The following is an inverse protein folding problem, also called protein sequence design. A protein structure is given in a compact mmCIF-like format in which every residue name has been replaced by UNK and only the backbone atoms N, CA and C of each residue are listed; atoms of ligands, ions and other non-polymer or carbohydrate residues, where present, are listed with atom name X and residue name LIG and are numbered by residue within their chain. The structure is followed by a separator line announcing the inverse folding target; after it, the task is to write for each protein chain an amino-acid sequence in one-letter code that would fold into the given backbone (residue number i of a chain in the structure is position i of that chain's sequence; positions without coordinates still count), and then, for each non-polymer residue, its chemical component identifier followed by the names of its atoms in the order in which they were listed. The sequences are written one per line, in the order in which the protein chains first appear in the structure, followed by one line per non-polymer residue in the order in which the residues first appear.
data_IF_302890409637
#
_entry.id   IF_302890409637
#
_cell.length_a   1.000
_cell.length_b   1.000
_cell.length_c   1.000
_cell.angle_alpha   90.00
_cell.angle_beta   90.00
_cell.angle_gamma   90.00
#
_symmetry.space_group_name_H-M   'P 1'
#
loop_
_entity.id
_entity.type
_entity.pdbx_description
1 polymer ?
#
# COMPACT_ATOMS: atom_id res chain seq x y z
N UNK A 1 -27.59 32.03 -49.56
CA UNK A 1 -27.20 32.95 -48.66
C UNK A 1 -27.29 32.75 -47.59
N UNK A 2 -27.35 33.01 -46.58
CA UNK A 2 -26.86 32.39 -44.81
C UNK A 2 -27.31 30.73 -44.32
N UNK A 3 -26.04 29.79 -44.13
CA UNK A 3 -25.64 30.38 -42.37
C UNK A 3 -26.03 29.46 -41.72
N UNK A 4 -25.66 28.32 -41.21
CA UNK A 4 -25.46 27.59 -40.05
C UNK A 4 -26.29 27.78 -38.77
N UNK A 5 -27.60 26.92 -39.08
CA UNK A 5 -28.10 26.64 -37.79
C UNK A 5 -27.70 25.67 -36.79
N UNK A 6 -26.71 25.50 -36.24
CA UNK A 6 -27.13 26.11 -34.73
C UNK A 6 -27.02 24.86 -33.67
N UNK A 7 -25.52 24.37 -34.20
CA UNK A 7 -25.18 23.28 -33.25
C UNK A 7 -25.05 23.12 -31.98
N UNK A 8 -26.04 22.84 -30.98
CA UNK A 8 -26.78 23.21 -30.00
C UNK A 8 -27.06 21.72 -29.31
N UNK A 9 -26.73 20.65 -29.63
CA UNK A 9 -27.51 19.46 -28.50
C UNK A 9 -26.14 18.64 -28.50
N UNK A 10 -25.16 18.76 -28.51
CA UNK A 10 -23.78 18.21 -28.36
C UNK A 10 -23.22 18.40 -27.15
N UNK A 11 -23.83 19.45 -26.33
CA UNK A 11 -23.40 19.77 -24.67
C UNK A 11 -23.98 18.78 -23.93
N UNK A 12 -23.82 17.48 -24.35
CA UNK A 12 -24.46 16.70 -23.17
C UNK A 12 -22.77 16.54 -21.82
N UNK A 13 -22.72 17.51 -21.01
CA UNK A 13 -22.24 17.84 -19.70
C UNK A 13 -21.17 17.02 -19.72
N UNK A 14 -19.74 17.42 -19.97
CA UNK A 14 -18.70 16.48 -20.04
C UNK A 14 -18.71 16.20 -17.94
N UNK A 15 -19.75 16.76 -17.59
CA UNK A 15 -19.43 16.07 -16.39
C UNK A 15 -20.28 14.83 -15.64
N UNK A 16 -20.53 14.28 -16.32
CA UNK A 16 -21.56 12.94 -16.24
C UNK A 16 -20.15 11.84 -16.00
N UNK A 17 -19.10 11.61 -16.29
CA UNK A 17 -17.80 11.04 -16.11
C UNK A 17 -17.02 11.44 -14.95
N UNK A 18 -17.51 11.94 -13.74
CA UNK A 18 -16.57 11.88 -12.35
C UNK A 18 -16.72 10.27 -11.95
N UNK A 19 -15.58 9.30 -13.19
CA UNK A 19 -15.56 8.61 -11.92
C UNK A 19 -14.87 8.40 -10.40
N UNK A 20 -15.30 7.83 -9.71
CA UNK A 20 -14.83 8.05 -8.50
C UNK A 20 -13.38 7.92 -8.34
N UNK A 21 -12.40 8.44 -8.01
CA UNK A 21 -10.48 9.04 -8.12
C UNK A 21 -10.50 7.84 -7.51
N UNK A 22 -9.70 6.72 -7.56
CA UNK A 22 -8.99 6.00 -6.45
C UNK A 22 -8.09 6.59 -5.98
N UNK A 23 -8.55 6.81 -4.80
CA UNK A 23 -7.35 7.10 -3.97
C UNK A 23 -6.12 5.91 -3.60
N UNK A 24 -5.12 6.36 -3.86
CA UNK A 24 -3.84 5.53 -3.75
C UNK A 24 -2.84 5.81 -2.59
N UNK A 25 -2.54 5.19 -1.88
CA UNK A 25 -1.55 5.40 -0.41
C UNK A 25 -0.57 4.83 -1.03
N UNK A 26 1.08 5.66 -1.13
CA UNK A 26 1.81 4.88 -1.41
C UNK A 26 2.56 4.47 -0.15
N UNK A 27 3.18 2.92 0.12
CA UNK A 27 3.64 2.84 1.40
C UNK A 27 5.08 2.14 0.95
N UNK A 28 6.42 2.60 1.81
CA UNK A 28 7.35 2.21 1.06
C UNK A 28 7.92 1.12 2.39
N UNK A 29 8.26 -0.10 1.54
CA UNK A 29 9.32 -0.74 2.12
C UNK A 29 10.93 -1.05 1.94
N UNK A 30 11.25 -0.87 3.24
CA UNK A 30 12.91 -0.60 3.64
C UNK A 30 13.63 -1.78 5.35
N UNK A 31 14.32 -1.94 4.73
CA UNK A 31 15.27 -2.33 5.77
C UNK A 31 15.71 -1.90 6.99
N UNK A 32 15.08 -1.75 8.24
CA UNK A 32 15.55 -0.84 9.13
C UNK A 32 17.46 -0.77 9.20
N UNK A 33 17.88 0.58 9.64
CA UNK A 33 19.20 0.94 9.20
C UNK A 33 20.24 0.18 10.30
N UNK A 34 19.52 -0.70 11.41
CA UNK A 34 20.64 -1.39 12.07
C UNK A 34 20.42 -3.19 12.01
N UNK A 35 19.44 -3.62 10.91
CA UNK A 35 18.82 -4.64 10.75
C UNK A 35 20.04 -5.13 10.13
N UNK A 36 20.00 -6.20 10.01
CA UNK A 36 20.51 -7.57 9.07
C UNK A 36 20.01 -7.20 7.86
N UNK A 37 20.42 -7.30 6.59
CA UNK A 37 19.94 -6.90 5.12
C UNK A 37 19.85 -8.10 4.38
N UNK A 38 18.66 -9.21 3.63
CA UNK A 38 18.62 -10.05 3.09
C UNK A 38 18.14 -9.64 1.55
N UNK A 39 18.40 -10.39 0.79
CA UNK A 39 17.66 -10.52 -0.56
C UNK A 39 16.59 -11.42 -0.59
N UNK A 40 15.65 -10.51 -1.12
CA UNK A 40 14.38 -11.26 -0.92
C UNK A 40 13.71 -10.87 -2.29
N UNK A 41 13.99 -11.05 -3.41
CA UNK A 41 13.64 -10.85 -4.58
C UNK A 41 12.16 -10.69 -5.07
N UNK A 42 11.27 -11.26 -4.78
CA UNK A 42 9.89 -11.76 -4.72
C UNK A 42 9.10 -10.79 -3.29
N UNK A 43 9.77 -10.49 -2.44
CA UNK A 43 8.66 -10.38 -1.59
C UNK A 43 7.87 -8.84 -1.57
N UNK A 44 8.16 -7.63 -2.14
CA UNK A 44 7.65 -6.56 -2.82
C UNK A 44 6.15 -7.22 -3.62
N UNK A 45 6.18 -7.72 -4.53
CA UNK A 45 5.75 -8.09 -5.32
C UNK A 45 4.65 -9.18 -4.82
N UNK A 46 4.75 -10.17 -4.04
CA UNK A 46 3.95 -11.22 -2.56
C UNK A 46 3.43 -10.66 -2.28
N UNK A 47 3.84 -8.81 -1.57
CA UNK A 47 3.09 -8.79 -0.65
C UNK A 47 1.78 -8.05 -1.20
N UNK A 48 2.28 -7.50 -2.31
CA UNK A 48 1.34 -6.58 -3.32
C UNK A 48 0.65 -7.48 -3.79
N UNK A 49 0.50 -8.56 -4.51
CA UNK A 49 -0.62 -9.50 -4.62
C UNK A 49 -1.40 -9.48 -3.30
N UNK A 50 -1.26 -10.10 -2.39
CA UNK A 50 -1.88 -9.86 -1.10
C UNK A 50 -2.61 -9.03 -0.44
N UNK A 51 -2.27 -7.61 -0.51
CA UNK A 51 -2.77 -6.61 -0.07
C UNK A 51 -3.87 -6.41 -1.01
N UNK A 52 -3.58 -6.36 -2.45
CA UNK A 52 -5.06 -6.05 -3.68
C UNK A 52 -6.10 -6.99 -3.20
N UNK A 53 -5.58 -8.77 -2.97
CA UNK A 53 -6.57 -9.93 -2.60
C UNK A 53 -7.73 -9.29 -1.30
N UNK A 54 -6.82 -8.53 -0.70
CA UNK A 54 -7.68 -8.43 0.77
C UNK A 54 -8.56 -6.81 0.69
N UNK A 55 -7.66 -6.00 0.67
CA UNK A 55 -8.33 -4.79 0.65
C UNK A 55 -10.01 -4.43 0.41
N UNK A 56 -10.35 -5.14 -0.87
CA UNK A 56 -11.41 -5.37 -1.23
C UNK A 56 -12.61 -5.77 -0.39
N UNK A 57 -11.94 -6.94 0.60
CA UNK A 57 -12.62 -7.18 1.57
C UNK A 57 -12.73 -6.21 3.31
N UNK A 58 -12.12 -5.31 2.72
CA UNK A 58 -12.08 -4.19 4.08
C UNK A 58 -12.85 -2.82 3.37
N UNK A 59 -12.86 -2.45 2.58
CA UNK A 59 -13.21 -1.16 1.96
C UNK A 59 -14.36 -1.18 0.36
N UNK A 60 -15.03 -0.32 0.29
CA UNK A 60 -16.19 -0.26 -0.58
C UNK A 60 -15.57 0.54 -2.20
N UNK A 61 -13.83 0.38 -2.53
CA UNK A 61 -13.62 0.13 -3.42
C UNK A 61 -12.67 1.56 -4.15
N UNK A 62 -13.12 2.49 -3.14
CA UNK A 62 -12.07 4.13 -3.31
C UNK A 62 -10.89 4.08 -3.10
N UNK A 63 -10.53 3.16 -2.36
CA UNK A 63 -8.72 2.78 -1.74
C UNK A 63 -8.08 1.74 -2.54
N UNK A 64 -6.51 2.40 -3.18
CA UNK A 64 -5.77 1.56 -3.40
C UNK A 64 -4.45 2.03 -2.58
N UNK A 65 -3.68 0.28 -2.32
CA UNK A 65 -2.18 0.80 -1.84
C UNK A 65 -1.37 -0.07 -3.03
N UNK A 66 0.13 0.97 -2.55
CA UNK A 66 0.99 1.32 -3.70
C UNK A 66 2.03 0.73 -2.58
N UNK A 67 2.74 -0.63 -2.92
CA UNK A 67 4.16 -0.80 -2.20
C UNK A 67 5.72 -0.25 -3.15
N UNK A 68 6.13 0.97 -2.48
CA UNK A 68 7.38 1.20 -2.88
C UNK A 68 8.62 0.39 -2.80
N UNK A 69 9.53 0.13 -2.86
CA UNK A 69 10.07 -1.26 -3.06
C UNK A 69 11.57 -0.08 -2.89
N UNK A 70 12.46 -0.32 -1.39
CA UNK A 70 13.32 0.39 -0.82
C UNK A 70 14.74 -1.08 -0.58
N UNK A 71 13.78 -2.19 -0.45
CA UNK A 71 14.79 -3.02 -0.18
C UNK A 71 15.83 -3.51 -1.26
N UNK A 72 15.61 -3.14 -2.34
CA UNK A 72 16.46 -3.57 -3.74
C UNK A 72 17.56 -2.82 -3.67
N UNK A 73 17.74 -1.64 -2.62
CA UNK A 73 18.16 -0.29 -3.30
C UNK A 73 17.70 0.96 -3.17
N UNK A 74 16.31 1.25 -3.69
CA UNK A 74 15.49 1.80 -3.66
C UNK A 74 15.58 2.97 -3.16
N UNK A 75 15.31 4.50 -3.31
CA UNK A 75 15.12 5.50 -2.46
C UNK A 75 13.46 6.21 -2.44
N UNK A 76 12.37 5.52 -2.17
CA UNK A 76 11.22 6.20 -2.33
C UNK A 76 10.78 6.76 -1.13
N UNK A 77 10.46 8.10 -0.54
CA UNK A 77 9.85 8.40 0.52
C UNK A 77 8.42 8.59 0.46
N UNK A 78 7.63 8.04 1.20
CA UNK A 78 6.42 7.95 1.34
C UNK A 78 5.87 8.45 2.87
N UNK A 79 4.82 9.16 2.95
CA UNK A 79 4.04 9.05 5.17
C UNK A 79 4.40 7.90 5.43
N UNK A 80 3.90 6.57 4.82
CA UNK A 80 3.74 5.62 5.36
C UNK A 80 4.96 4.64 5.08
N UNK A 81 5.32 4.12 6.29
CA UNK A 81 6.25 2.71 5.66
C UNK A 81 6.79 1.73 6.81
N UNK A 82 6.98 0.91 6.30
CA UNK A 82 7.08 -0.35 6.98
C UNK A 82 8.83 -0.68 6.95
N UNK A 83 9.31 -0.71 8.06
CA UNK A 83 10.94 -1.12 8.16
C UNK A 83 10.71 -2.72 9.14
N UNK A 84 11.42 -3.33 8.13
CA UNK A 84 11.67 -4.75 8.12
C UNK A 84 12.83 -4.78 9.33
N UNK A 85 12.59 -5.88 10.36
CA UNK A 85 13.46 -5.75 11.60
C UNK A 85 13.80 -7.17 11.90
N UNK A 86 15.24 -7.81 11.63
CA UNK A 86 15.61 -9.44 12.06
C UNK A 86 15.59 -9.25 13.54
N UNK A 87 14.82 -10.56 13.99
CA UNK A 87 14.44 -10.38 15.49
C UNK A 87 14.49 -12.05 15.63
N UNK A 88 14.34 -12.18 17.33
CA UNK A 88 14.28 -13.55 17.28
C UNK A 88 13.15 -14.28 17.28
N UNK A 89 11.66 -13.32 17.73
CA UNK A 89 10.54 -13.54 17.76
C UNK A 89 9.66 -12.59 16.89
N UNK A 90 8.50 -13.26 15.95
CA UNK A 90 8.19 -12.37 15.01
C UNK A 90 7.24 -11.32 16.07
N UNK A 91 7.42 -10.30 15.86
CA UNK A 91 6.33 -9.15 16.63
C UNK A 91 5.78 -8.04 15.54
N UNK A 92 5.13 -6.85 15.94
CA UNK A 92 4.87 -5.78 15.00
C UNK A 92 5.33 -4.47 16.43
N UNK A 93 5.63 -3.31 15.76
CA UNK A 93 5.31 -2.23 16.41
C UNK A 93 4.87 -1.17 15.52
N UNK A 94 4.52 -0.04 15.82
CA UNK A 94 4.43 1.31 15.33
C UNK A 94 4.99 1.95 16.13
N UNK A 95 5.70 3.05 15.38
CA UNK A 95 6.20 4.42 15.51
C UNK A 95 4.98 5.63 16.24
N UNK A 96 5.51 5.84 17.35
CA UNK A 96 4.34 7.08 17.71
C UNK A 96 3.78 8.14 17.42
N UNK A 97 4.16 8.75 15.81
CA UNK A 97 3.72 9.34 15.06
C UNK A 97 2.34 8.25 14.52
N UNK A 98 2.26 7.12 13.94
CA UNK A 98 1.40 6.08 13.50
C UNK A 98 1.86 5.67 11.80
N UNK A 99 2.82 6.28 11.47
CA UNK A 99 3.49 6.67 9.99
C UNK A 99 4.41 5.30 9.59
N UNK A 100 5.18 5.06 11.03
CA UNK A 100 5.96 3.57 10.47
C UNK A 100 5.40 2.79 11.49
N UNK A 101 5.38 1.44 10.39
CA UNK A 101 5.21 -0.09 11.00
C UNK A 101 6.77 -0.54 10.95
N UNK A 102 7.08 -1.88 12.33
CA UNK A 102 8.16 -2.58 12.14
C UNK A 102 7.69 -3.47 12.31
N UNK A 103 8.19 -4.36 11.45
CA UNK A 103 8.13 -5.74 11.22
C UNK A 103 8.84 -6.50 11.89
N UNK A 104 9.10 -6.93 13.08
CA UNK A 104 10.03 -7.96 13.73
C UNK A 104 10.00 -9.06 13.19
N UNK A 105 10.48 -9.57 11.99
CA UNK A 105 10.66 -11.12 11.41
C UNK A 105 11.84 -12.09 12.29
N UNK A 106 11.63 -13.46 12.04
CA UNK A 106 12.69 -14.39 12.29
C UNK A 106 13.34 -15.01 11.65
N UNK A 107 14.13 -16.17 11.16
CA UNK A 107 14.73 -17.29 10.58
C UNK A 107 13.44 -17.81 10.44
N UNK A 108 12.71 -18.15 11.08
CA UNK A 108 11.03 -19.18 11.07
C UNK A 108 10.50 -18.75 10.05
N UNK A 109 9.98 -17.27 10.23
CA UNK A 109 9.24 -16.31 9.13
C UNK A 109 9.10 -16.34 7.87
N UNK A 110 11.16 -16.71 7.87
CA UNK A 110 11.81 -16.62 6.25
C UNK A 110 11.50 -18.01 6.06
N UNK A 111 12.09 -19.27 6.62
CA UNK A 111 11.57 -20.16 6.14
C UNK A 111 9.86 -20.77 5.76
N UNK A 112 8.81 -20.10 6.48
CA UNK A 112 7.93 -20.39 6.27
C UNK A 112 7.01 -19.95 5.40
N UNK A 113 7.93 -18.30 4.63
CA UNK A 113 7.34 -17.83 3.79
C UNK A 113 6.27 -17.03 4.23
N UNK A 114 6.45 -16.56 6.05
CA UNK A 114 5.03 -16.00 6.49
C UNK A 114 5.41 -14.73 6.48
N UNK A 115 6.87 -13.93 5.49
CA UNK A 115 6.97 -12.43 5.67
C UNK A 115 5.51 -11.52 4.45
N UNK A 116 4.95 -12.17 3.57
CA UNK A 116 4.46 -11.18 2.54
C UNK A 116 2.79 -11.21 3.45
N UNK A 117 2.66 -12.25 4.29
CA UNK A 117 1.18 -11.72 5.28
C UNK A 117 1.37 -11.07 6.41
N UNK A 118 2.53 -11.24 7.08
CA UNK A 118 2.83 -10.33 8.30
C UNK A 118 2.69 -9.04 8.17
N UNK A 119 3.60 -8.59 6.55
CA UNK A 119 3.71 -7.06 5.82
C UNK A 119 2.40 -6.83 5.25
N UNK A 120 1.65 -7.95 4.60
CA UNK A 120 0.14 -7.61 4.77
C UNK A 120 -0.62 -6.71 5.94
N UNK A 121 -0.95 -7.94 6.91
CA UNK A 121 -1.43 -7.75 8.08
C UNK A 121 -1.44 -6.32 8.69
N UNK A 122 0.10 -6.16 8.81
CA UNK A 122 0.60 -4.66 9.30
C UNK A 122 0.48 -3.44 8.55
N UNK A 123 0.03 -3.60 7.03
CA UNK A 123 -0.54 -2.10 6.59
C UNK A 123 -1.85 -2.39 7.03
N UNK A 124 -2.26 -3.12 6.58
CA UNK A 124 -3.55 -3.10 6.57
C UNK A 124 -5.02 -2.80 7.87
N UNK A 125 -4.26 -3.97 8.78
CA UNK A 125 -4.96 -3.85 10.28
C UNK A 125 -4.27 -3.10 11.38
N UNK A 126 -3.22 -2.58 11.30
CA UNK A 126 -1.91 -1.71 11.86
C UNK A 126 -1.93 -0.51 11.12
N UNK A 127 -1.29 0.14 10.37
CA UNK A 127 -1.13 1.26 9.66
C UNK A 127 -1.83 1.77 9.08
N UNK A 128 -2.62 1.13 8.07
CA UNK A 128 -3.90 1.90 7.49
C UNK A 128 -5.22 1.98 7.57
N UNK A 129 -5.62 1.37 9.30
CA UNK A 129 -6.32 1.15 9.46
C UNK A 129 -7.33 2.45 9.43
N UNK A 130 -6.91 3.43 9.88
CA UNK A 130 -7.60 4.61 10.17
C UNK A 130 -8.31 5.43 8.67
N UNK A 131 -7.33 5.54 7.76
CA UNK A 131 -7.49 5.82 6.29
C UNK A 131 -8.43 4.51 5.57
N UNK A 132 -8.38 2.68 5.83
CA UNK A 132 -9.51 2.34 5.71
C UNK A 132 -11.03 2.29 6.24
N UNK A 133 -10.91 2.57 7.55
CA UNK A 133 -12.03 2.84 8.40
C UNK A 133 -12.70 4.19 7.49
N UNK A 134 -11.91 5.13 7.56
CA UNK A 134 -12.46 6.71 6.55
C UNK A 134 -13.23 6.48 5.21
N UNK A 135 -12.76 5.11 4.54
CA UNK A 135 -13.65 4.99 3.14
C UNK A 135 -14.43 4.27 3.19
N UNK A 136 -15.20 3.45 4.55
CA UNK A 136 -15.89 2.17 4.55
C UNK A 136 -17.70 3.02 4.63
#
# INVERSE_FOLDING_TARGET
MLVILGLCLAVIAPWMWRGSEVQTIPVAIAFDKGSEWFNFPDLVPATQIQIDAELPLLTNKTLAVQLLDNLSGGNHSSEYSVELVLSRDSSLALSPDGHTAYVLYSYESIQSNDLPYLITQTILYHLLTLEIITDK
#
